data_IF_764523499960
#
_entry.id   IF_764523499960
#
_cell.length_a   1.000
_cell.length_b   1.000
_cell.length_c   1.000
_cell.angle_alpha   90.00
_cell.angle_beta   90.00
_cell.angle_gamma   90.00
#
_symmetry.space_group_name_H-M   'P 1'
#
loop_
_entity.id
_entity.type
_entity.pdbx_description
1 polymer ?
#
# COMPACT_ATOMS: atom_id res chain seq x y z
N UNK A 1 4.81 0.80 20.02
CA UNK A 1 4.38 -0.27 18.85
C UNK A 1 3.12 -0.11 18.14
N UNK A 2 3.25 0.54 16.87
CA UNK A 2 1.76 0.93 16.48
C UNK A 2 1.44 -0.44 15.53
N UNK A 3 0.25 -0.51 16.19
CA UNK A 3 -0.41 -2.12 15.48
C UNK A 3 -0.74 -1.73 14.07
N UNK A 4 -0.57 -2.04 12.87
CA UNK A 4 -0.74 -2.47 11.86
C UNK A 4 -2.43 -2.72 11.02
N UNK A 5 -3.21 -2.68 12.38
CA UNK A 5 -4.81 -3.11 12.10
C UNK A 5 -5.36 -1.59 12.30
N UNK A 6 -6.24 -1.96 11.22
CA UNK A 6 -6.75 -0.92 10.79
C UNK A 6 -8.60 -0.67 11.96
N UNK A 7 -8.64 -1.77 12.57
CA UNK A 7 -9.56 -2.03 13.47
C UNK A 7 -9.06 -2.57 15.12
N UNK A 8 -8.00 -2.14 15.42
CA UNK A 8 -7.33 -1.94 16.43
C UNK A 8 -7.20 -0.94 17.50
N UNK A 9 -7.43 -0.87 18.82
CA UNK A 9 -7.45 0.17 19.57
C UNK A 9 -9.00 0.43 19.56
N UNK A 10 -9.01 1.84 20.41
CA UNK A 10 -10.48 2.43 20.83
C UNK A 10 -11.11 3.07 19.49
N UNK A 11 -12.12 3.75 19.65
CA UNK A 11 -12.69 4.38 18.41
C UNK A 11 -12.15 5.59 17.75
N UNK A 12 -11.56 6.16 18.88
CA UNK A 12 -10.73 7.61 18.47
C UNK A 12 -9.43 7.18 17.63
N UNK A 13 -8.63 5.73 17.55
CA UNK A 13 -7.77 5.09 16.99
C UNK A 13 -8.17 4.62 15.66
N UNK A 14 -8.99 3.79 16.04
CA UNK A 14 -9.77 3.83 14.51
C UNK A 14 -10.06 4.92 13.72
N UNK A 15 -11.10 5.66 13.91
CA UNK A 15 -11.46 6.68 13.37
C UNK A 15 -10.17 7.72 12.82
N UNK A 16 -9.10 8.06 13.31
CA UNK A 16 -7.81 9.03 13.26
C UNK A 16 -7.16 8.20 12.49
N UNK A 17 -6.88 6.58 12.32
CA UNK A 17 -6.38 6.30 11.04
C UNK A 17 -6.83 6.07 9.75
N UNK A 18 -8.17 6.21 9.93
CA UNK A 18 -9.43 5.79 8.56
C UNK A 18 -9.32 7.72 8.31
N UNK A 19 -8.74 8.61 8.91
CA UNK A 19 -9.41 10.38 8.35
C UNK A 19 -7.58 10.26 7.90
N UNK A 20 -6.96 9.94 8.77
CA UNK A 20 -5.29 10.14 8.07
C UNK A 20 -5.65 8.94 6.49
N UNK A 21 -6.15 8.02 6.46
CA UNK A 21 -5.82 7.19 4.64
C UNK A 21 -6.86 7.95 4.07
N UNK A 22 -7.78 8.68 4.33
CA UNK A 22 -8.60 9.61 3.49
C UNK A 22 -7.77 10.81 2.91
N UNK A 23 -7.74 11.37 3.87
CA UNK A 23 -6.76 12.60 3.89
C UNK A 23 -5.39 12.40 2.69
N UNK A 24 -4.57 11.17 2.65
CA UNK A 24 -3.86 10.73 1.62
C UNK A 24 -3.99 10.58 0.69
N UNK A 25 -5.19 10.10 0.45
CA UNK A 25 -5.74 10.08 -0.63
C UNK A 25 -6.15 11.07 -1.61
N UNK A 26 -7.51 12.07 -0.37
CA UNK A 26 -7.96 12.89 -1.28
C UNK A 26 -6.83 14.54 -1.74
N UNK A 27 -5.69 14.26 -1.11
CA UNK A 27 -4.42 15.63 -1.17
C UNK A 27 -3.67 14.93 -2.15
N UNK A 28 -3.57 13.49 -2.61
CA UNK A 28 -3.08 12.79 -4.29
C UNK A 28 -3.99 13.07 -5.27
N UNK A 29 -4.86 12.83 -4.98
CA UNK A 29 -6.09 12.91 -6.30
C UNK A 29 -6.33 14.38 -6.08
N UNK A 30 -6.06 15.58 -5.85
CA UNK A 30 -6.05 16.60 -5.80
C UNK A 30 -4.85 17.27 -6.74
N UNK A 31 -4.27 16.44 -7.31
CA UNK A 31 -2.63 16.65 -7.22
C UNK A 31 -2.48 15.66 -8.83
N UNK A 32 -3.59 14.48 -8.80
CA UNK A 32 -2.90 13.50 -9.92
C UNK A 32 -4.25 14.36 -10.82
N UNK A 33 -5.51 14.88 -10.64
CA UNK A 33 -6.11 15.58 -11.60
C UNK A 33 -6.72 16.91 -11.70
N UNK A 34 -6.34 17.18 -13.19
CA UNK A 34 -6.44 18.47 -13.72
C UNK A 34 -7.69 19.48 -13.56
N UNK A 35 -7.64 20.27 -12.15
CA UNK A 35 -9.06 20.84 -11.76
C UNK A 35 -9.70 20.19 -10.78
N UNK A 36 -10.28 20.91 -10.01
CA UNK A 36 -11.34 20.54 -9.08
C UNK A 36 -12.65 19.76 -9.57
N UNK A 37 -12.99 20.31 -10.69
CA UNK A 37 -14.43 19.53 -11.26
C UNK A 37 -14.63 18.11 -12.07
N UNK A 38 -13.08 17.90 -12.24
CA UNK A 38 -12.39 16.25 -13.08
C UNK A 38 -13.85 16.03 -12.95
N UNK A 39 -15.24 15.36 -13.48
CA UNK A 39 -15.87 14.46 -13.91
C UNK A 39 -14.91 12.88 -12.82
N UNK A 40 -14.06 12.75 -13.51
CA UNK A 40 -13.09 11.33 -12.65
C UNK A 40 -12.65 11.45 -11.34
N UNK A 41 -12.06 12.21 -10.99
CA UNK A 41 -11.85 13.51 -9.81
C UNK A 41 -13.19 12.42 -8.88
N UNK A 42 -14.11 13.05 -8.94
CA UNK A 42 -15.79 13.01 -8.11
C UNK A 42 -15.74 11.83 -8.07
N UNK A 43 -15.64 10.50 -9.03
CA UNK A 43 -15.96 9.14 -9.27
C UNK A 43 -15.13 8.93 -8.05
N UNK A 44 -13.71 8.88 -8.46
CA UNK A 44 -12.60 8.41 -7.46
C UNK A 44 -12.72 8.68 -5.67
N UNK A 45 -12.74 10.35 -6.00
CA UNK A 45 -12.83 10.46 -4.09
C UNK A 45 -14.03 9.70 -3.62
N UNK A 46 -15.21 9.80 -4.81
CA UNK A 46 -16.49 9.17 -4.18
C UNK A 46 -16.72 7.94 -3.46
N UNK A 47 -15.99 6.91 -4.42
CA UNK A 47 -15.29 5.61 -3.84
C UNK A 47 -14.84 5.60 -3.59
N UNK A 48 -14.03 6.11 -2.81
CA UNK A 48 -12.78 6.08 -1.58
C UNK A 48 -13.50 6.03 -0.88
N UNK A 49 -14.74 7.02 -0.60
CA UNK A 49 -15.14 7.81 0.47
C UNK A 49 -16.07 6.59 0.75
N UNK A 50 -16.59 6.03 0.11
CA UNK A 50 -18.20 4.49 0.40
C UNK A 50 -16.42 3.55 0.56
N UNK A 51 -15.57 3.39 0.26
CA UNK A 51 -14.59 2.16 1.10
C UNK A 51 -14.10 2.76 2.29
N UNK A 52 -14.19 4.03 2.62
CA UNK A 52 -13.67 4.20 3.96
C UNK A 52 -14.53 4.02 5.37
N UNK A 53 -16.03 3.96 4.91
CA UNK A 53 -16.88 3.72 5.30
C UNK A 53 -17.64 2.71 5.85
N UNK A 54 -16.96 1.61 4.98
CA UNK A 54 -16.81 0.09 4.96
C UNK A 54 -16.16 -0.65 5.76
N UNK A 55 -16.38 -1.08 7.27
CA UNK A 55 -15.67 -1.61 7.75
C UNK A 55 -14.70 -3.05 7.32
N UNK A 56 -15.56 -3.70 6.16
CA UNK A 56 -14.87 -4.80 5.43
C UNK A 56 -14.40 -4.42 4.35
N UNK A 57 -13.95 -2.78 4.19
CA UNK A 57 -13.11 -2.57 2.76
C UNK A 57 -11.51 -2.33 3.37
N UNK A 58 -11.42 -2.37 4.65
CA UNK A 58 -10.45 -1.61 4.88
C UNK A 58 -9.13 -2.69 4.99
N UNK A 59 -8.36 -1.84 4.16
CA UNK A 59 -6.61 -2.56 3.72
C UNK A 59 -6.14 -2.87 5.02
N UNK A 60 -5.68 -4.09 5.56
CA UNK A 60 -4.28 -4.59 6.09
C UNK A 60 -3.21 -3.87 5.52
N UNK A 61 -2.53 -3.83 6.65
CA UNK A 61 -1.04 -3.37 6.65
C UNK A 61 -0.55 -4.17 5.72
N UNK A 62 0.71 -3.65 5.06
CA UNK A 62 1.83 -4.86 4.49
C UNK A 62 2.20 -5.88 5.85
N UNK A 63 2.60 -5.24 6.86
CA UNK A 63 3.35 -6.39 7.71
C UNK A 63 2.35 -7.56 8.04
N UNK A 64 1.03 -7.16 8.24
CA UNK A 64 -0.12 -8.14 8.10
C UNK A 64 -0.01 -9.63 7.05
N UNK A 65 0.09 -8.66 5.95
CA UNK A 65 -0.13 -9.35 4.68
C UNK A 65 1.22 -10.30 4.53
N UNK A 66 2.51 -10.08 4.91
CA UNK A 66 3.49 -10.33 4.92
C UNK A 66 3.71 -11.36 6.04
N UNK A 67 3.48 -11.03 7.16
CA UNK A 67 3.07 -12.51 8.04
C UNK A 67 1.96 -13.40 7.92
N UNK A 68 0.81 -13.12 6.88
CA UNK A 68 0.41 -14.06 6.58
C UNK A 68 0.42 -15.18 5.45
N UNK A 69 1.28 -14.33 4.32
CA UNK A 69 1.91 -14.99 3.16
C UNK A 69 2.90 -16.11 4.01
N UNK A 70 3.51 -15.85 5.23
CA UNK A 70 4.46 -16.61 5.34
C UNK A 70 4.03 -18.00 6.44
N UNK A 71 2.72 -17.51 7.16
CA UNK A 71 2.11 -18.46 7.73
C UNK A 71 1.75 -19.42 6.64
N UNK A 72 1.42 -19.39 5.48
CA UNK A 72 1.06 -20.54 4.85
C UNK A 72 1.75 -20.77 3.52
N UNK A 73 3.18 -20.62 3.54
CA UNK A 73 4.32 -21.33 2.93
C UNK A 73 5.08 -20.08 1.87
N UNK A 74 4.46 -19.69 1.86
CA UNK A 74 5.21 -18.22 0.87
C UNK A 74 6.37 -17.61 1.40
N UNK A 75 7.56 -17.77 0.47
CA UNK A 75 8.53 -16.77 0.98
C UNK A 75 8.88 -15.64 0.04
N UNK A 76 8.99 -14.39 0.39
CA UNK A 76 9.23 -13.46 -0.19
C UNK A 76 10.33 -12.85 -0.50
N UNK A 77 10.18 -12.65 -2.57
CA UNK A 77 11.06 -12.14 -3.36
C UNK A 77 11.34 -10.57 -3.89
N UNK A 78 12.49 -10.58 -4.06
CA UNK A 78 13.29 -9.01 -4.73
C UNK A 78 12.68 -8.90 -6.24
N UNK A 79 11.78 -7.92 -6.18
CA UNK A 79 11.97 -7.30 -7.70
C UNK A 79 13.11 -7.88 -8.37
N UNK A 80 13.33 -7.77 -9.65
CA UNK A 80 14.41 -7.76 -10.73
C UNK A 80 14.56 -6.42 -11.21
N UNK A 81 15.87 -5.78 -11.20
CA UNK A 81 16.54 -4.33 -11.40
C UNK A 81 15.41 -3.71 -12.24
N UNK A 82 15.71 -4.09 -13.47
CA UNK A 82 15.16 -4.02 -14.77
C UNK A 82 13.22 -3.06 -14.24
N UNK A 83 12.90 -4.33 -13.54
CA UNK A 83 11.29 -3.62 -13.35
C UNK A 83 11.24 -2.85 -11.78
N UNK A 84 12.27 -2.59 -11.49
CA UNK A 84 12.69 -1.44 -10.16
C UNK A 84 12.85 -0.38 -10.67
N UNK A 85 13.78 -0.26 -11.90
CA UNK A 85 14.09 1.03 -12.62
C UNK A 85 13.44 1.46 -13.70
N UNK A 86 12.17 0.47 -14.12
CA UNK A 86 11.04 0.83 -15.04
C UNK A 86 10.04 1.57 -14.30
N UNK A 87 10.04 1.30 -12.88
CA UNK A 87 8.74 1.67 -12.18
C UNK A 87 9.37 3.30 -11.54
N UNK A 88 10.76 3.32 -11.29
CA UNK A 88 11.41 4.76 -11.31
C UNK A 88 10.89 5.35 -12.24
N UNK A 89 11.43 5.23 -13.57
CA UNK A 89 11.70 6.21 -14.87
C UNK A 89 9.83 5.95 -15.04
N UNK A 90 8.72 5.14 -14.55
CA UNK A 90 7.24 5.79 -15.01
C UNK A 90 7.53 6.91 -13.73
N UNK A 91 7.25 6.61 -12.26
CA UNK A 91 6.80 7.95 -11.34
C UNK A 91 7.72 9.27 -11.41
N UNK A 92 9.10 9.24 -12.18
CA UNK A 92 8.99 10.42 -12.83
C UNK A 92 8.22 11.29 -13.67
N UNK A 93 7.62 10.88 -14.19
CA UNK A 93 6.26 11.40 -14.97
C UNK A 93 5.50 11.96 -14.08
N UNK A 94 5.09 11.58 -13.35
CA UNK A 94 4.51 11.95 -12.36
C UNK A 94 5.01 13.23 -11.43
N UNK A 95 3.90 14.07 -10.30
CA UNK A 95 4.08 14.51 -9.14
C UNK A 95 5.11 14.25 -8.65
N UNK A 96 6.20 15.30 -7.97
CA UNK A 96 7.49 15.43 -7.57
C UNK A 96 7.13 14.64 -5.85
N UNK A 97 5.87 14.76 -5.04
CA UNK A 97 5.94 14.40 -4.27
C UNK A 97 5.44 12.92 -4.33
N UNK A 98 5.27 11.99 -5.36
CA UNK A 98 5.85 10.47 -5.27
C UNK A 98 7.57 9.96 -5.39
N UNK A 99 7.04 8.89 -4.77
CA UNK A 99 8.68 8.00 -3.91
C UNK A 99 8.45 7.06 -4.15
N UNK A 100 9.14 6.45 -4.48
CA UNK A 100 9.03 4.98 -4.60
C UNK A 100 10.44 4.23 -3.46
N UNK A 101 9.88 3.47 -2.44
CA UNK A 101 11.32 2.93 -1.88
C UNK A 101 10.70 1.66 -1.50
N UNK A 102 12.77 0.66 -1.76
CA UNK A 102 11.96 -1.08 -1.27
C UNK A 102 12.25 -0.96 0.06
N UNK A 103 12.51 -1.79 0.14
CA UNK A 103 12.02 -2.84 2.00
C UNK A 103 12.60 -4.05 1.97
N UNK A 104 13.85 -4.06 2.21
CA UNK A 104 14.75 -5.01 2.87
C UNK A 104 14.28 -6.32 3.40
N UNK A 105 13.37 -6.30 4.56
CA UNK A 105 13.00 -7.77 4.95
C UNK A 105 11.92 -8.48 4.62
N UNK A 106 11.19 -8.43 3.30
CA UNK A 106 10.00 -8.68 2.47
C UNK A 106 10.33 -8.42 1.45
N UNK A 107 11.13 -8.37 0.60
CA UNK A 107 11.63 -7.88 -0.54
C UNK A 107 10.27 -6.58 -1.26
N UNK A 108 9.61 -6.09 -0.52
CA UNK A 108 8.40 -4.99 -0.98
C UNK A 108 9.13 -3.98 -1.53
N UNK A 109 7.95 -3.32 -2.44
CA UNK A 109 7.97 -2.50 -2.85
C UNK A 109 6.91 -0.81 -2.27
N UNK A 110 7.24 -0.11 -1.81
CA UNK A 110 6.32 1.24 -0.86
C UNK A 110 6.04 2.14 -2.01
N UNK A 111 4.92 3.02 -1.77
CA UNK A 111 4.93 3.87 -2.89
C UNK A 111 3.77 4.71 -1.66
N UNK A 112 4.59 6.09 -1.86
CA UNK A 112 4.96 7.58 -0.89
C UNK A 112 4.21 8.59 -1.62
N UNK A 113 3.47 9.20 -0.63
CA UNK A 113 3.03 11.08 -1.32
C UNK A 113 3.08 11.14 0.03
N UNK A 114 4.36 12.49 -0.07
CA UNK A 114 5.01 13.38 0.52
C UNK A 114 5.39 12.82 1.56
N UNK A 115 5.91 11.76 1.94
CA UNK A 115 7.01 11.24 2.44
C UNK A 115 5.59 10.37 3.61
N UNK A 116 4.85 9.85 3.31
CA UNK A 116 4.05 9.00 3.68
C UNK A 116 3.28 7.64 2.82
N UNK A 117 3.40 6.57 3.35
CA UNK A 117 3.03 5.52 2.49
C UNK A 117 1.85 5.65 2.22
N UNK A 118 1.15 5.19 0.96
CA UNK A 118 -0.06 4.80 0.58
C UNK A 118 -0.19 3.78 -0.11
N UNK A 119 0.74 2.81 -0.76
CA UNK A 119 0.34 1.52 -1.00
C UNK A 119 1.64 0.81 -1.53
N UNK A 120 1.59 -0.56 -1.29
CA UNK A 120 2.48 -1.46 -1.87
C UNK A 120 2.25 -2.40 -2.65
N UNK A 121 3.33 -3.13 -3.36
CA UNK A 121 3.71 -4.48 -3.97
C UNK A 121 4.49 -5.10 -2.78
N UNK A 122 4.35 -6.23 -3.19
CA UNK A 122 5.20 -7.58 -3.32
C UNK A 122 5.38 -8.74 -4.16
N UNK A 123 6.25 -9.59 -4.22
CA UNK A 123 6.47 -10.70 -4.94
C UNK A 123 6.57 -11.45 -3.84
N UNK A 124 5.87 -13.15 -4.43
CA UNK A 124 6.04 -14.07 -3.44
C UNK A 124 6.16 -15.33 -4.24
N UNK A 125 6.87 -16.45 -3.45
CA UNK A 125 6.59 -18.03 -3.98
C UNK A 125 6.68 -18.95 -3.62
N UNK A 126 6.20 -20.05 -3.28
CA UNK A 126 6.07 -21.06 -2.74
C UNK A 126 7.63 -21.32 -2.13
N UNK A 127 7.39 -21.81 -0.63
CA UNK A 127 9.17 -22.14 -0.14
C UNK A 127 9.03 -23.73 -0.41
N UNK A 128 10.04 -24.00 -1.40
CA UNK A 128 10.72 -25.75 -1.54
C UNK A 128 10.93 -26.04 -0.28
N UNK A 129 9.65 -27.04 0.39
CA UNK A 129 9.92 -28.01 1.34
C UNK A 129 10.55 -29.15 0.68
N UNK A 130 12.39 -28.99 0.64
CA UNK A 130 12.82 -29.91 0.63
C UNK A 130 12.23 -31.27 0.96
N UNK A 131 11.93 -32.47 0.33
CA UNK A 131 11.74 -33.34 1.08
C UNK A 131 13.26 -34.24 2.37
N UNK A 132 12.42 -34.01 3.57
CA UNK A 132 13.80 -34.21 4.49
C UNK A 132 13.90 -35.71 3.93
N UNK A 133 15.37 -36.47 3.65
CA UNK A 133 16.06 -37.41 3.09
C UNK A 133 16.22 -37.91 4.50
N UNK A 134 15.45 -38.60 5.30
CA UNK A 134 16.37 -39.13 6.21
C UNK A 134 17.17 -40.59 6.14
#
# INVERSE_FOLDING_TARGET
MDCSCTNCGDFATGFSRRIEYLWKFLDSTSAAFKGRESEERRVMEGEAARALTNPGEMNEGKEKWCERMRGVGFAGEVFGEDAIDGARALLKKYDSNWEMRVEEKDGCVGLWWKGLPVSFCSLWRLEDTKPNNS
#
